data_IF_475405027483
#
_entry.id   IF_475405027483
#
_cell.length_a   1.000
_cell.length_b   1.000
_cell.length_c   1.000
_cell.angle_alpha   90.00
_cell.angle_beta   90.00
_cell.angle_gamma   90.00
#
_symmetry.space_group_name_H-M   'P 1'
#
loop_
_entity.id
_entity.type
_entity.pdbx_description
1 polymer ?
#
# COMPACT_ATOMS: atom_id res chain seq x y z
N UNK A 1 -2.66 -20.12 -16.08
CA UNK A 1 -0.81 -19.51 -15.73
C UNK A 1 -0.85 -18.07 -15.30
N UNK A 2 -2.04 -17.48 -14.75
CA UNK A 2 -2.68 -16.11 -14.55
C UNK A 2 -2.63 -16.17 -13.00
N UNK A 3 -3.61 -17.32 -12.10
CA UNK A 3 -3.41 -17.46 -10.75
C UNK A 3 -2.17 -17.54 -10.15
N UNK A 4 -1.22 -18.04 -10.57
CA UNK A 4 0.25 -17.99 -9.45
C UNK A 4 0.60 -15.98 -9.81
N UNK A 5 0.29 -15.37 -10.68
CA UNK A 5 0.69 -13.75 -10.61
C UNK A 5 -0.18 -13.35 -9.72
N UNK A 6 -1.44 -13.82 -9.53
CA UNK A 6 -2.78 -12.86 -8.38
C UNK A 6 -2.09 -13.64 -7.40
N UNK A 7 -1.77 -14.55 -6.83
CA UNK A 7 -1.19 -15.34 -5.69
C UNK A 7 0.17 -13.93 -5.23
N UNK A 8 0.96 -13.75 -5.75
CA UNK A 8 1.89 -13.00 -5.71
C UNK A 8 1.86 -11.56 -5.61
N UNK A 9 1.33 -10.89 -5.77
CA UNK A 9 0.40 -10.01 -6.30
C UNK A 9 -0.33 -9.11 -4.24
N UNK A 10 -0.93 -10.56 -4.10
CA UNK A 10 -1.70 -10.58 -2.80
C UNK A 10 -0.85 -10.70 -1.76
N UNK A 11 0.01 -11.63 -1.87
CA UNK A 11 1.32 -11.90 -1.29
C UNK A 11 1.88 -10.92 -0.93
N UNK A 12 2.25 -9.66 -1.69
CA UNK A 12 2.77 -8.62 -1.34
C UNK A 12 2.31 -7.57 -1.08
N UNK A 13 0.88 -7.21 -1.41
CA UNK A 13 -0.25 -6.65 -0.92
C UNK A 13 0.12 -6.58 0.91
N UNK A 14 -0.19 -7.91 1.38
CA UNK A 14 -0.19 -8.37 2.48
C UNK A 14 0.75 -7.92 3.54
N UNK A 15 2.31 -8.27 2.57
CA UNK A 15 3.36 -7.66 3.51
C UNK A 15 3.37 -5.93 3.39
N UNK A 16 3.03 -4.92 2.47
CA UNK A 16 2.86 -4.22 2.63
C UNK A 16 1.97 -3.66 3.38
N UNK A 17 0.82 -3.98 3.69
CA UNK A 17 -0.52 -3.42 4.82
C UNK A 17 0.23 -3.98 6.15
N UNK A 18 0.91 -4.88 6.29
CA UNK A 18 1.84 -4.88 7.83
C UNK A 18 2.80 -3.58 8.09
N UNK A 19 3.47 -3.04 7.15
CA UNK A 19 4.33 -2.25 7.30
C UNK A 19 3.71 -0.95 7.18
N UNK A 20 2.27 -0.27 6.58
CA UNK A 20 1.61 0.41 7.00
C UNK A 20 0.50 0.47 8.53
N UNK A 21 0.34 -0.85 8.94
CA UNK A 21 -0.01 -0.65 10.21
C UNK A 21 1.19 -0.97 11.59
N UNK A 22 1.84 -1.17 10.98
CA UNK A 22 3.18 -0.55 11.88
C UNK A 22 3.67 0.98 11.90
N UNK A 23 3.60 1.67 10.67
CA UNK A 23 4.08 2.71 10.64
C UNK A 23 2.66 3.49 11.31
N UNK A 24 1.20 3.23 10.97
CA UNK A 24 0.01 4.11 11.32
C UNK A 24 -0.24 3.82 12.51
N UNK A 25 -0.55 2.57 13.40
CA UNK A 25 -1.18 1.91 14.12
C UNK A 25 -2.65 1.88 14.78
N UNK A 26 -3.10 2.99 13.82
CA UNK A 26 -4.87 3.21 13.46
C UNK A 26 -5.44 2.33 12.37
N UNK A 27 -4.43 1.97 11.22
CA UNK A 27 -4.84 1.50 10.18
C UNK A 27 -4.95 -0.52 10.39
N UNK A 28 -6.73 -0.83 10.15
CA UNK A 28 -6.80 -2.04 9.96
C UNK A 28 -7.01 -2.37 8.77
N UNK A 29 -6.63 -3.96 8.67
CA UNK A 29 -6.48 -4.76 7.70
C UNK A 29 -7.76 -4.19 6.58
N UNK A 30 -9.10 -4.53 7.15
CA UNK A 30 -10.32 -3.99 6.28
C UNK A 30 -10.57 -2.81 5.68
N UNK A 31 -9.61 -1.61 6.25
CA UNK A 31 -9.34 -0.03 5.29
C UNK A 31 -8.44 -0.29 4.52
N UNK A 32 -7.22 -1.08 5.04
CA UNK A 32 -6.64 -1.23 3.64
C UNK A 32 -7.12 -2.11 1.76
N UNK A 33 -7.60 -3.21 2.69
CA UNK A 33 -8.23 -3.82 1.60
C UNK A 33 -8.69 -3.14 0.62
N UNK A 34 -9.61 -2.11 0.75
CA UNK A 34 -10.38 -1.39 -0.29
C UNK A 34 -9.63 -0.65 -1.39
N UNK A 35 -7.89 -0.74 -0.74
CA UNK A 35 -7.48 -0.01 -1.55
C UNK A 35 -6.02 -0.76 -2.53
N UNK A 36 -6.66 -2.01 -2.22
CA UNK A 36 -5.16 -3.14 -3.32
C UNK A 36 -5.56 -2.32 -4.89
N UNK A 37 -4.07 -2.26 -5.41
CA UNK A 37 -4.59 -1.84 -6.40
C UNK A 37 -4.77 -0.22 -6.76
N UNK A 38 -4.84 0.44 -5.61
CA UNK A 38 -5.36 1.92 -5.84
C UNK A 38 -4.49 2.96 -5.35
N UNK A 39 -3.49 3.22 -5.52
CA UNK A 39 -2.53 3.62 -4.87
C UNK A 39 -2.53 5.33 -4.17
N UNK A 40 -3.31 5.64 -5.57
CA UNK A 40 -3.69 7.40 -5.14
C UNK A 40 -4.62 7.58 -4.44
N UNK A 41 -6.00 6.60 -4.00
CA UNK A 41 -6.55 6.46 -3.11
C UNK A 41 -6.22 6.30 -1.85
N UNK A 42 -5.23 5.25 -1.41
CA UNK A 42 -4.40 4.83 -0.53
C UNK A 42 -3.97 6.26 0.14
N UNK A 43 -3.24 7.19 -0.62
CA UNK A 43 -2.33 7.96 -0.38
C UNK A 43 -3.50 9.14 0.38
N UNK A 44 -4.56 9.22 -0.46
CA UNK A 44 -5.73 10.39 -0.03
C UNK A 44 -5.78 9.70 1.32
N UNK A 45 -6.41 8.93 1.62
CA UNK A 45 -7.16 8.46 2.49
C UNK A 45 -5.60 8.66 3.70
N UNK A 46 -4.67 7.95 3.88
CA UNK A 46 -3.62 7.98 4.67
C UNK A 46 -3.58 9.93 5.15
N UNK A 47 -3.16 10.77 3.73
CA UNK A 47 -3.51 12.25 4.07
C UNK A 47 -4.17 12.40 5.14
N UNK A 48 -5.39 12.25 4.76
CA UNK A 48 -6.77 12.91 5.64
C UNK A 48 -6.67 11.85 7.02
N UNK A 49 -6.15 10.96 7.17
CA UNK A 49 -5.99 9.80 8.29
C UNK A 49 -5.14 10.36 9.27
N UNK A 50 -3.88 10.44 8.74
CA UNK A 50 -2.60 10.60 9.45
C UNK A 50 -2.31 12.52 9.63
N UNK A 51 -3.06 13.29 8.62
CA UNK A 51 -2.16 14.44 8.58
C UNK A 51 -1.33 14.93 7.73
N UNK A 52 -0.33 13.97 7.80
CA UNK A 52 0.59 13.90 6.63
C UNK A 52 0.62 14.44 5.41
N UNK A 53 1.25 15.25 4.49
CA UNK A 53 1.31 15.69 3.17
C UNK A 53 1.69 14.45 1.96
N UNK A 54 1.28 14.56 0.93
CA UNK A 54 0.59 13.40 -0.04
C UNK A 54 2.31 13.25 -0.35
N UNK A 55 3.00 14.33 -0.47
CA UNK A 55 4.42 13.58 -0.92
C UNK A 55 5.14 12.92 -0.04
N UNK A 56 5.24 13.01 1.29
CA UNK A 56 5.79 12.34 2.54
C UNK A 56 5.29 10.82 2.56
N UNK A 57 3.79 10.72 2.37
CA UNK A 57 2.98 9.28 1.97
C UNK A 57 3.70 8.46 0.90
N UNK A 58 3.90 9.38 -0.19
CA UNK A 58 4.28 8.47 -1.56
C UNK A 58 5.74 8.34 -1.33
N UNK A 59 6.31 9.04 -0.57
CA UNK A 59 7.99 8.75 -0.48
C UNK A 59 7.79 7.62 0.32
N UNK A 60 7.58 7.47 1.80
CA UNK A 60 6.99 5.82 2.11
C UNK A 60 6.86 5.17 1.80
N UNK A 61 5.65 4.87 1.19
CA UNK A 61 4.78 4.04 0.65
C UNK A 61 5.63 3.39 -0.98
N UNK A 62 6.63 4.41 -1.79
CA UNK A 62 7.84 4.03 -2.72
C UNK A 62 8.86 3.38 -1.98
N UNK A 63 9.33 3.33 -0.96
CA UNK A 63 10.37 2.72 0.22
C UNK A 63 9.81 1.67 0.37
N UNK A 64 8.78 1.47 0.72
CA UNK A 64 8.29 0.05 0.54
C UNK A 64 7.76 -0.93 -0.39
N UNK A 65 7.86 -0.25 -1.10
CA UNK A 65 6.90 -0.97 -2.50
C UNK A 65 8.67 -1.21 -3.48
N UNK A 66 9.41 -0.79 -3.13
CA UNK A 66 11.25 -0.70 -3.54
C UNK A 66 11.71 -1.93 -3.07
N UNK A 67 11.27 -1.84 -1.28
CA UNK A 67 11.91 -3.24 -0.94
C UNK A 67 11.01 -4.51 -1.25
N UNK A 68 9.67 -4.78 -1.94
CA UNK A 68 9.48 -5.50 -2.21
C UNK A 68 8.89 -6.03 -3.35
N UNK A 69 9.60 -5.53 -4.69
CA UNK A 69 9.82 -5.85 -6.26
C UNK A 69 8.18 -5.44 -6.14
N UNK A 70 7.29 -4.98 -6.09
CA UNK A 70 5.73 -4.64 -6.53
C UNK A 70 6.27 -3.52 -7.01
N UNK A 71 5.82 -3.73 -8.41
CA UNK A 71 5.73 -2.57 -9.26
C UNK A 71 3.84 -2.57 -9.41
N UNK A 72 3.44 -0.93 -8.58
CA UNK A 72 2.01 -0.35 -9.44
C UNK A 72 1.79 -0.28 -11.27
N UNK A 73 1.22 -1.24 -11.65
CA UNK A 73 1.58 -1.02 -13.09
C UNK A 73 1.09 0.44 -13.62
N UNK A 74 2.39 1.09 -13.82
CA UNK A 74 2.13 2.41 -14.19
C UNK A 74 1.62 1.99 -15.96
N UNK A 75 0.37 2.14 -15.77
CA UNK A 75 -0.77 2.60 -17.39
C UNK A 75 -0.26 4.24 -17.78
#
# INVERSE_FOLDING_TARGET
MTDAIQEQIDAKWTQFKGRLKEAYGALTDSDLDRFEGRRDQLVGYLSETTGEVREQIEEKINAWLDGTGYTFERK
#
